data_IF_250945971294
#
_entry.id   IF_250945971294
#
_cell.length_a   1.000
_cell.length_b   1.000
_cell.length_c   1.000
_cell.angle_alpha   90.00
_cell.angle_beta   90.00
_cell.angle_gamma   90.00
#
_symmetry.space_group_name_H-M   'P 1'
#
loop_
_entity.id
_entity.type
_entity.pdbx_description
1 polymer ?
#
# COMPACT_ATOMS: atom_id res chain seq x y z
N UNK A 1 2.84 -1.45 27.91
CA UNK A 1 2.31 -0.92 26.93
C UNK A 1 3.15 -0.56 25.48
N UNK A 2 3.43 -1.40 24.30
CA UNK A 2 3.90 -1.12 23.72
C UNK A 2 3.33 -0.23 22.22
N UNK A 3 3.44 0.93 22.26
CA UNK A 3 2.76 1.77 20.91
C UNK A 3 2.84 1.13 19.72
N UNK A 4 1.28 0.78 19.89
CA UNK A 4 1.35 0.23 18.14
C UNK A 4 1.82 1.35 17.23
N UNK A 5 2.87 1.79 16.09
CA UNK A 5 2.90 2.55 15.13
C UNK A 5 1.67 2.86 14.44
N UNK A 6 1.37 4.22 14.65
CA UNK A 6 0.31 4.99 14.44
C UNK A 6 0.53 4.76 12.86
N UNK A 7 -0.47 4.18 11.88
CA UNK A 7 -0.25 4.67 10.02
C UNK A 7 -1.28 5.02 9.95
N UNK A 8 -1.00 6.07 9.42
CA UNK A 8 -1.54 7.14 8.70
C UNK A 8 -1.57 7.22 7.69
N UNK A 9 -2.96 8.07 6.92
CA UNK A 9 -3.08 8.05 5.51
C UNK A 9 -2.03 8.83 4.84
N UNK A 10 -1.37 8.53 3.85
CA UNK A 10 -0.47 9.73 3.14
C UNK A 10 1.36 8.65 3.29
N UNK A 11 1.41 7.89 4.47
CA UNK A 11 2.34 6.67 5.05
C UNK A 11 2.74 5.67 3.70
N UNK A 12 3.92 5.49 3.33
CA UNK A 12 4.72 4.52 2.18
C UNK A 12 4.82 3.54 2.73
N UNK A 13 4.83 2.79 2.32
CA UNK A 13 5.07 1.29 2.99
C UNK A 13 5.73 0.42 1.67
N UNK A 14 6.93 -0.21 1.59
CA UNK A 14 7.26 -1.28 1.12
C UNK A 14 6.70 -2.79 1.67
N UNK A 15 5.54 -2.96 0.40
CA UNK A 15 5.08 -4.45 1.08
C UNK A 15 5.46 -5.67 -0.48
N UNK A 16 5.49 -6.75 0.03
CA UNK A 16 5.44 -7.92 -0.88
C UNK A 16 4.07 -8.15 -0.77
N UNK A 17 3.29 -8.17 -2.34
CA UNK A 17 1.99 -8.36 -1.86
C UNK A 17 1.67 -10.25 -2.27
N UNK A 18 2.53 -10.66 -2.74
CA UNK A 18 2.75 -12.47 -3.30
C UNK A 18 2.24 -13.23 -2.16
N UNK A 19 1.31 -14.31 -2.30
CA UNK A 19 0.80 -14.36 -3.42
C UNK A 19 0.19 -13.72 -4.49
N UNK A 20 0.02 -13.95 -5.35
CA UNK A 20 -0.82 -13.06 -6.23
C UNK A 20 -1.99 -13.82 -7.29
N UNK A 21 -3.08 -13.19 -7.89
CA UNK A 21 -4.15 -14.11 -8.65
C UNK A 21 -3.56 -13.36 -10.27
N UNK A 22 -3.41 -14.00 -11.47
CA UNK A 22 -3.68 -14.08 -12.97
C UNK A 22 -2.29 -12.39 -12.81
N UNK A 23 -3.20 -10.94 -13.24
CA UNK A 23 -1.95 -9.70 -13.84
C UNK A 23 -2.52 -9.03 -12.63
N UNK A 24 -2.14 -9.50 -11.29
CA UNK A 24 -2.12 -8.47 -10.43
C UNK A 24 -0.96 -7.86 -10.15
N UNK A 25 -0.22 -7.07 -9.61
CA UNK A 25 0.88 -6.72 -9.46
C UNK A 25 2.15 -7.46 -8.54
N UNK A 26 3.00 -7.82 -8.96
CA UNK A 26 3.89 -8.82 -8.49
C UNK A 26 5.05 -8.19 -7.40
N UNK A 27 5.89 -8.97 -7.19
CA UNK A 27 7.26 -8.49 -5.89
C UNK A 27 6.58 -7.01 -5.28
N UNK A 28 8.11 -6.76 -4.70
CA UNK A 28 7.86 -6.19 -3.77
C UNK A 28 8.04 -4.35 -4.30
N UNK A 29 7.33 -3.86 -3.89
CA UNK A 29 6.99 -2.37 -4.26
C UNK A 29 6.58 -1.51 -3.28
N UNK A 30 6.64 0.03 -3.11
CA UNK A 30 6.23 1.02 -2.87
C UNK A 30 4.24 1.07 -2.65
N UNK A 31 4.21 1.22 -1.73
CA UNK A 31 2.41 1.29 -1.67
C UNK A 31 1.88 2.60 -0.94
N UNK A 32 0.97 3.56 -0.67
CA UNK A 32 0.62 4.72 0.17
C UNK A 32 -0.58 4.36 0.45
N UNK A 33 -0.86 4.34 1.84
CA UNK A 33 -1.79 4.29 2.66
C UNK A 33 -2.96 5.37 1.91
N UNK A 34 -4.21 5.30 1.76
CA UNK A 34 -5.21 5.81 1.64
C UNK A 34 -6.63 5.71 2.42
N UNK A 35 -6.80 4.96 3.49
CA UNK A 35 -7.78 4.67 4.73
C UNK A 35 -6.98 5.63 5.73
N UNK A 36 -8.17 6.36 6.09
CA UNK A 36 -7.73 7.61 7.36
C UNK A 36 -7.47 6.51 8.49
N UNK A 37 -6.98 7.35 9.97
CA UNK A 37 -6.05 6.70 10.97
C UNK A 37 -7.17 5.78 12.17
N UNK A 38 -8.49 6.18 11.54
CA UNK A 38 -9.18 5.86 12.46
C UNK A 38 -9.86 4.09 12.08
N UNK A 39 -9.79 4.51 10.56
CA UNK A 39 -10.00 2.83 9.90
C UNK A 39 -8.91 2.26 10.00
N UNK A 40 -7.54 2.78 10.04
CA UNK A 40 -6.15 1.60 9.94
C UNK A 40 -6.20 1.66 11.60
N UNK A 41 -6.44 2.21 12.59
CA UNK A 41 -6.46 1.19 13.72
C UNK A 41 -7.42 -0.20 13.89
N UNK A 42 -8.38 -0.71 13.25
CA UNK A 42 -9.09 -1.50 13.11
C UNK A 42 -8.59 -2.39 12.80
N UNK A 43 -7.05 -2.44 12.16
CA UNK A 43 -6.61 -3.39 11.62
C UNK A 43 -6.53 -3.68 9.92
N UNK A 44 -7.16 -3.05 9.67
CA UNK A 44 -7.66 -2.99 7.96
C UNK A 44 -6.92 -1.50 7.56
N UNK A 45 -6.61 -1.77 6.45
CA UNK A 45 -5.77 -0.61 5.91
C UNK A 45 -5.92 -1.09 4.07
N UNK A 46 -6.53 -0.03 3.70
CA UNK A 46 -6.45 -0.04 2.08
C UNK A 46 -5.00 1.03 1.64
N UNK A 47 -4.39 0.37 0.49
CA UNK A 47 -3.57 0.90 -0.20
C UNK A 47 -3.43 1.10 -1.46
N UNK A 48 -2.15 1.67 -2.20
CA UNK A 48 -2.60 1.95 -3.79
C UNK A 48 -1.07 1.86 -4.30
N UNK A 49 -0.33 1.10 -5.34
CA UNK A 49 0.90 1.13 -5.40
C UNK A 49 1.12 2.61 -6.21
N UNK A 50 2.39 2.62 -5.95
CA UNK A 50 3.56 3.68 -6.27
C UNK A 50 4.36 2.63 -7.34
N UNK A 51 4.32 3.03 -8.56
CA UNK A 51 4.98 2.59 -9.87
C UNK A 51 5.42 3.96 -11.00
N UNK A 52 7.00 3.43 -10.64
CA UNK A 52 7.48 4.53 -11.04
C UNK A 52 7.86 3.85 -12.99
N UNK A 53 7.52 4.62 -13.77
CA UNK A 53 7.90 4.57 -15.52
C UNK A 53 6.22 5.05 -16.29
N UNK A 54 6.67 5.68 -16.96
CA UNK A 54 5.73 6.06 -18.05
C UNK A 54 5.35 5.05 -18.88
N UNK A 55 5.33 3.98 -18.91
CA UNK A 55 4.48 2.51 -19.26
C UNK A 55 3.20 2.72 -19.22
N UNK A 56 2.61 3.09 -18.23
CA UNK A 56 1.05 3.57 -17.88
C UNK A 56 0.36 4.89 -18.77
N UNK A 57 1.66 5.90 -18.57
CA UNK A 57 0.80 7.30 -19.25
C UNK A 57 1.22 7.52 -20.88
N UNK A 58 1.38 6.26 -21.51
CA UNK A 58 0.77 6.39 -23.02
C UNK A 58 -0.46 5.46 -23.23
N UNK A 59 -1.38 6.49 -22.85
CA UNK A 59 -3.05 6.24 -23.44
C UNK A 59 -2.88 7.08 -25.16
#
# INVERSE_FOLDING_TARGET
MTRSPRIERGDIYWIDPNPVAGREMRDRHPFVVITPVEINALGLIMTVPIISGSAFAKG
#
